data_IF_914597724494
#
_entry.id   IF_914597724494
#
_cell.length_a   1.000
_cell.length_b   1.000
_cell.length_c   1.000
_cell.angle_alpha   90.00
_cell.angle_beta   90.00
_cell.angle_gamma   90.00
#
_symmetry.space_group_name_H-M   'P 1'
#
loop_
_entity.id
_entity.type
_entity.pdbx_description
1 polymer ?
#
# COMPACT_ATOMS: atom_id res chain seq x y z
N UNK A 1 19.36 -9.75 -16.07
CA UNK A 1 17.98 -9.44 -16.28
C UNK A 1 16.70 -10.97 -16.51
N UNK A 2 17.02 -11.89 -16.34
CA UNK A 2 16.27 -12.80 -16.93
C UNK A 2 16.20 -13.66 -15.68
N UNK A 3 16.45 -13.46 -14.33
CA UNK A 3 16.56 -14.42 -13.37
C UNK A 3 15.79 -13.13 -11.76
N UNK A 4 15.20 -12.15 -11.50
CA UNK A 4 14.57 -11.88 -11.14
C UNK A 4 13.20 -11.99 -11.37
N UNK A 5 12.54 -11.73 -12.08
CA UNK A 5 11.61 -11.95 -12.75
C UNK A 5 11.12 -13.74 -12.65
N UNK A 6 11.96 -14.52 -13.24
CA UNK A 6 11.51 -15.43 -12.85
C UNK A 6 11.34 -16.33 -11.58
N UNK A 7 11.95 -15.88 -10.75
CA UNK A 7 12.22 -16.33 -9.21
C UNK A 7 11.08 -16.13 -8.66
N UNK A 8 10.16 -14.51 -9.07
CA UNK A 8 9.11 -13.85 -8.64
C UNK A 8 8.41 -14.71 -8.90
N UNK A 9 8.07 -15.14 -10.06
CA UNK A 9 6.88 -15.78 -11.27
C UNK A 9 6.67 -17.27 -10.31
N UNK A 10 7.49 -17.86 -10.24
CA UNK A 10 8.01 -19.24 -9.63
C UNK A 10 7.07 -19.14 -8.16
N UNK A 11 7.85 -17.70 -7.41
CA UNK A 11 7.29 -17.77 -6.11
C UNK A 11 6.00 -17.89 -5.68
N UNK A 12 5.23 -16.64 -6.74
CA UNK A 12 4.13 -16.07 -6.60
C UNK A 12 3.08 -17.09 -7.78
N UNK A 13 3.53 -17.83 -8.47
CA UNK A 13 2.53 -18.45 -9.44
C UNK A 13 1.87 -17.30 -10.49
N UNK A 14 2.44 -16.58 -10.67
CA UNK A 14 2.22 -15.20 -11.90
C UNK A 14 1.51 -15.75 -12.73
N UNK A 15 2.38 -16.16 -13.57
CA UNK A 15 2.24 -16.76 -15.24
C UNK A 15 1.04 -17.97 -15.32
N UNK A 16 1.03 -18.64 -14.02
CA UNK A 16 0.12 -19.72 -13.56
C UNK A 16 -1.13 -19.04 -13.09
N UNK A 17 -1.49 -18.16 -13.02
CA UNK A 17 -2.72 -17.55 -12.36
C UNK A 17 -3.19 -16.56 -13.55
N UNK A 18 -2.38 -16.15 -14.04
CA UNK A 18 -2.61 -15.10 -15.24
C UNK A 18 -3.28 -16.37 -16.45
N UNK A 19 -2.39 -17.50 -16.69
CA UNK A 19 -3.30 -18.52 -17.95
C UNK A 19 -4.15 -18.96 -17.61
N UNK A 20 -4.13 -19.21 -16.04
CA UNK A 20 -5.71 -20.15 -15.82
C UNK A 20 -6.73 -19.01 -15.61
N UNK A 21 -7.83 -18.75 -16.58
CA UNK A 21 -9.00 -17.89 -16.00
C UNK A 21 -9.44 -18.20 -15.26
N UNK A 22 -10.30 -19.89 -14.82
CA UNK A 22 -10.91 -20.00 -14.39
C UNK A 22 -10.85 -20.13 -12.97
N UNK A 23 -9.62 -19.62 -12.50
CA UNK A 23 -8.91 -18.69 -11.14
C UNK A 23 -8.99 -17.68 -10.71
N UNK A 24 -9.18 -17.00 -12.08
CA UNK A 24 -9.07 -15.61 -11.42
C UNK A 24 -10.58 -14.78 -10.51
N UNK A 25 -10.31 -13.94 -10.22
CA UNK A 25 -11.10 -13.14 -9.04
C UNK A 25 -12.38 -12.70 -9.79
N UNK A 26 -13.58 -13.00 -9.41
CA UNK A 26 -14.86 -12.81 -9.93
C UNK A 26 -15.12 -13.28 -11.19
N UNK A 27 -13.94 -13.76 -12.40
CA UNK A 27 -14.09 -14.06 -13.35
C UNK A 27 -12.82 -13.38 -13.96
N UNK A 28 -12.89 -12.12 -13.53
CA UNK A 28 -12.29 -10.78 -14.74
C UNK A 28 -10.67 -10.96 -14.10
N UNK A 29 -10.01 -10.98 -13.23
CA UNK A 29 -8.67 -10.08 -12.58
C UNK A 29 -8.07 -11.25 -11.88
N UNK A 30 -6.72 -12.22 -12.93
CA UNK A 30 -5.38 -12.86 -12.43
C UNK A 30 -5.23 -11.98 -10.85
N UNK A 31 -4.83 -13.48 -10.13
CA UNK A 31 -4.11 -13.51 -8.75
C UNK A 31 -2.49 -13.10 -9.01
N UNK A 32 -2.41 -12.62 -7.78
CA UNK A 32 -1.21 -11.74 -7.63
C UNK A 32 -0.50 -12.08 -6.11
N UNK A 33 -0.53 -13.39 -6.08
CA UNK A 33 -0.15 -13.27 -4.22
C UNK A 33 1.38 -12.95 -3.79
N UNK A 34 1.09 -12.13 -3.96
CA UNK A 34 2.91 -11.55 -2.96
C UNK A 34 2.78 -11.54 -1.86
N UNK A 35 1.15 -11.03 -1.24
CA UNK A 35 0.97 -10.74 0.03
C UNK A 35 -0.29 -11.35 0.46
N UNK A 36 -0.65 -12.53 -0.04
CA UNK A 36 -2.20 -12.83 -0.16
C UNK A 36 -1.94 -13.41 1.22
N UNK A 37 -1.30 -13.66 2.12
CA UNK A 37 -1.09 -14.02 3.31
C UNK A 37 -2.09 -12.57 4.36
N UNK A 38 -1.44 -11.83 4.04
CA UNK A 38 -1.29 -10.15 4.63
C UNK A 38 -2.29 -9.82 4.49
N UNK A 39 -2.79 -9.79 3.34
CA UNK A 39 -3.97 -9.28 2.23
C UNK A 39 -5.51 -9.88 3.25
N UNK A 40 -5.35 -11.24 3.29
CA UNK A 40 -6.48 -12.07 3.68
C UNK A 40 -6.38 -11.80 5.07
N UNK A 41 -4.92 -11.88 6.27
CA UNK A 41 -5.01 -11.78 7.93
C UNK A 41 -5.87 -10.47 8.00
N UNK A 42 -5.68 -9.06 7.56
CA UNK A 42 -6.07 -7.54 7.44
C UNK A 42 -7.35 -7.05 6.58
N UNK A 43 -8.01 -7.83 5.86
CA UNK A 43 -9.32 -8.45 4.71
C UNK A 43 -8.98 -6.89 3.84
N UNK A 44 -7.16 -6.82 3.28
CA UNK A 44 -7.40 -5.94 1.76
C UNK A 44 -8.13 -5.94 1.16
N UNK A 45 -8.75 -5.14 0.11
CA UNK A 45 -9.63 -5.39 -1.07
C UNK A 45 -8.54 -4.40 -1.80
N UNK A 46 -8.72 -3.77 -1.80
CA UNK A 46 -8.17 -2.20 -2.50
C UNK A 46 -6.83 -1.32 -2.15
N UNK A 47 -6.26 -0.81 -2.99
CA UNK A 47 -5.73 0.22 -2.81
C UNK A 47 -5.90 1.70 -2.63
N UNK A 48 -5.30 2.58 -1.78
CA UNK A 48 -4.48 2.43 -0.65
C UNK A 48 -5.13 1.79 0.71
N UNK A 49 -4.70 0.85 1.35
CA UNK A 49 -4.96 0.16 2.69
C UNK A 49 -3.66 0.34 3.38
N UNK A 50 -3.23 1.00 4.68
CA UNK A 50 -2.43 1.62 5.51
C UNK A 50 -2.72 0.31 7.09
N UNK A 51 -1.59 -0.59 6.87
CA UNK A 51 -1.37 -1.33 8.38
C UNK A 51 -0.47 -1.04 8.70
N UNK A 52 -0.60 -0.31 10.18
CA UNK A 52 0.76 -0.02 11.64
C UNK A 52 0.93 -0.66 12.67
N UNK A 53 1.50 -1.34 12.71
CA UNK A 53 1.67 -2.56 14.09
C UNK A 53 0.21 -3.32 13.99
N UNK A 54 -0.33 -3.43 12.76
CA UNK A 54 -1.07 -4.79 12.94
C UNK A 54 -2.34 -4.04 12.92
N UNK A 55 -2.47 -2.98 12.83
CA UNK A 55 -3.85 -2.27 13.03
C UNK A 55 -4.00 -1.15 11.72
N UNK A 56 -5.55 -1.23 11.46
CA UNK A 56 -5.85 -0.37 10.01
C UNK A 56 -5.76 1.24 10.29
N UNK A 57 -4.79 1.87 9.63
CA UNK A 57 -4.49 3.30 9.96
C UNK A 57 -5.17 3.74 8.54
N UNK A 58 -5.79 4.76 9.07
CA UNK A 58 -6.66 6.07 8.34
C UNK A 58 -6.02 7.19 8.13
N UNK A 59 -4.48 6.98 8.08
CA UNK A 59 -3.36 8.42 8.02
C UNK A 59 -3.77 8.69 6.08
N UNK A 60 -3.47 10.52 6.26
CA UNK A 60 -3.74 10.42 5.00
C UNK A 60 -2.36 10.17 4.24
N UNK A 61 -2.63 10.34 2.84
CA UNK A 61 -1.19 10.06 1.82
C UNK A 61 0.33 10.88 2.12
N UNK A 62 0.07 11.41 2.94
CA UNK A 62 1.20 13.03 3.02
C UNK A 62 2.70 12.27 4.09
N UNK A 63 3.62 12.99 4.11
CA UNK A 63 4.64 12.32 4.94
C UNK A 63 4.50 12.86 6.41
N UNK A 64 3.45 13.85 6.87
CA UNK A 64 2.85 14.46 8.12
C UNK A 64 2.12 13.58 8.56
N UNK A 65 0.98 13.28 8.10
CA UNK A 65 0.07 12.15 8.27
C UNK A 65 0.62 10.50 9.10
N UNK A 66 1.21 10.19 8.02
CA UNK A 66 1.87 8.99 8.06
C UNK A 66 3.01 9.15 9.90
N UNK A 67 3.39 10.36 9.66
CA UNK A 67 4.68 10.69 11.49
C UNK A 67 3.35 10.97 12.20
N UNK A 68 1.73 11.05 11.84
CA UNK A 68 1.24 11.69 13.29
C UNK A 68 0.31 10.32 13.35
N UNK A 69 0.34 9.23 12.60
CA UNK A 69 -0.41 8.02 13.17
C UNK A 69 0.61 7.09 13.34
N UNK A 70 1.99 7.53 13.20
CA UNK A 70 3.02 6.60 13.87
C UNK A 70 3.23 6.25 15.50
N UNK A 71 3.35 7.93 15.41
CA UNK A 71 3.78 8.87 16.63
C UNK A 71 2.41 8.70 18.09
N UNK A 72 1.16 8.83 17.41
CA UNK A 72 0.02 8.48 18.14
C UNK A 72 0.06 6.81 19.30
N UNK A 73 0.80 5.82 18.37
CA UNK A 73 0.59 4.92 18.83
C UNK A 73 1.11 4.75 20.26
N UNK A 74 2.75 5.64 20.45
CA UNK A 74 3.90 5.57 21.35
C UNK A 74 3.21 5.70 22.75
N UNK A 75 3.71 5.00 23.98
CA UNK A 75 2.98 5.78 24.75
C UNK A 75 4.34 7.32 25.44
N UNK A 76 5.46 6.75 25.07
CA UNK A 76 6.29 8.45 24.88
C UNK A 76 6.86 8.53 23.74
N UNK A 77 6.39 9.20 23.25
CA UNK A 77 6.85 9.92 21.48
C UNK A 77 8.41 10.19 21.62
N UNK A 78 9.09 9.19 21.01
CA UNK A 78 10.31 9.39 20.31
C UNK A 78 10.39 11.10 19.91
N UNK A 79 12.02 11.70 19.85
CA UNK A 79 12.15 13.17 19.64
C UNK A 79 11.80 13.30 18.43
N UNK A 80 11.73 12.54 17.58
CA UNK A 80 11.54 12.41 15.55
C UNK A 80 9.99 12.63 15.45
N UNK A 81 9.41 12.50 16.22
CA UNK A 81 7.75 12.90 16.49
C UNK A 81 7.68 14.68 16.61
N UNK A 82 8.54 15.11 16.62
CA UNK A 82 8.50 16.73 16.93
C UNK A 82 8.49 16.96 15.26
N UNK A 83 9.07 16.71 14.50
CA UNK A 83 9.31 16.85 12.89
C UNK A 83 9.03 17.34 12.15
N UNK A 84 8.56 18.70 11.41
CA UNK A 84 7.35 19.18 10.60
C UNK A 84 7.93 18.50 9.23
N UNK A 85 6.84 17.11 8.87
CA UNK A 85 7.03 17.03 7.46
C UNK A 85 6.01 17.68 6.58
N UNK A 86 5.97 16.85 5.11
CA UNK A 86 5.17 18.17 4.29
C UNK A 86 4.24 17.13 4.67
N UNK A 87 2.93 17.98 3.84
CA UNK A 87 1.38 17.57 4.10
C UNK A 87 0.98 17.78 2.83
N UNK A 88 1.83 17.51 1.91
CA UNK A 88 1.76 17.58 0.29
C UNK A 88 1.40 16.05 -0.33
N UNK A 89 0.13 16.36 -0.30
CA UNK A 89 -0.08 14.72 -1.45
C UNK A 89 0.18 14.71 -2.82
N UNK A 90 0.88 13.20 -3.06
CA UNK A 90 0.86 12.96 -4.13
C UNK A 90 -0.14 12.81 -5.18
N UNK A 91 0.07 13.48 -6.22
CA UNK A 91 -1.17 12.67 -7.45
C UNK A 91 -1.12 11.65 -7.85
N UNK A 92 -2.34 11.01 -8.47
CA UNK A 92 -2.62 9.99 -9.13
C UNK A 92 -1.56 10.12 -10.14
N UNK A 93 -1.17 9.11 -10.54
CA UNK A 93 -0.04 8.43 -12.00
C UNK A 93 1.58 8.18 -11.67
N UNK A 94 2.42 8.38 -12.55
CA UNK A 94 3.70 8.09 -12.70
C UNK A 94 4.18 9.81 -12.67
N UNK A 95 5.45 10.44 -11.34
CA UNK A 95 5.66 11.69 -11.69
C UNK A 95 5.56 12.36 -10.23
N UNK A 96 6.14 13.19 -10.09
CA UNK A 96 6.18 13.89 -8.85
C UNK A 96 5.16 15.19 -8.82
N UNK A 97 4.28 14.90 -9.36
CA UNK A 97 3.33 16.09 -9.50
C UNK A 97 2.54 16.38 -8.46
N UNK A 98 2.73 16.99 -7.15
CA UNK A 98 1.74 17.99 -5.79
C UNK A 98 0.32 17.58 -6.56
N UNK A 99 -0.62 16.83 -5.86
CA UNK A 99 -1.89 17.61 -6.02
C UNK A 99 -2.20 18.39 -4.94
N UNK A 100 -2.15 19.73 -4.97
CA UNK A 100 -2.53 20.76 -4.06
C UNK A 100 -3.90 19.79 -3.92
N UNK A 101 -3.88 20.24 -2.60
CA UNK A 101 -5.74 19.83 -1.94
C UNK A 101 -6.68 20.35 -2.83
N UNK A 102 -7.70 20.04 -3.25
CA UNK A 102 -8.65 20.42 -3.84
C UNK A 102 -9.43 20.59 -2.46
N UNK A 103 -9.58 22.38 -2.76
CA UNK A 103 -10.84 22.92 -2.19
C UNK A 103 -11.62 22.81 -2.53
N UNK A 104 -12.59 21.93 -2.11
CA UNK A 104 -14.13 22.03 -2.41
C UNK A 104 -14.60 23.41 -2.34
N UNK A 105 -15.52 23.94 -2.71
CA UNK A 105 -16.63 24.90 -3.43
C UNK A 105 -17.42 24.70 -2.50
#
# INVERSE_FOLDING_TARGET
MNTCYKAADAQFDVSKNFNDTSRWLSGKFPKFNTDAALNQKYNVAGSPTLIINGVESSAGRDSASYLKAICDAFKNAPTECGTQLSSTTSGPGFGYDSVGSAQAA
#
